data_IF_724789461453
#
_entry.id   IF_724789461453
#
_cell.length_a   1.000
_cell.length_b   1.000
_cell.length_c   1.000
_cell.angle_alpha   90.00
_cell.angle_beta   90.00
_cell.angle_gamma   90.00
#
_symmetry.space_group_name_H-M   'P 1'
#
loop_
_entity.id
_entity.type
_entity.pdbx_description
1 polymer ?
#
# COMPACT_ATOMS: atom_id res chain seq x y z
N UNK A 1 -54.71 -17.27 46.75
CA UNK A 1 -54.84 -18.09 45.33
C UNK A 1 -53.51 -17.49 44.41
N UNK A 2 -53.26 -15.92 44.50
CA UNK A 2 -51.70 -15.75 44.11
C UNK A 2 -50.95 -16.02 44.68
N UNK A 3 -50.26 -16.46 45.46
CA UNK A 3 -49.07 -16.56 46.36
C UNK A 3 -48.22 -18.16 45.30
N UNK A 4 -49.01 -18.80 44.77
CA UNK A 4 -48.60 -19.88 44.00
C UNK A 4 -48.36 -19.59 42.57
N UNK A 5 -48.71 -18.30 42.08
CA UNK A 5 -48.44 -18.17 40.79
C UNK A 5 -47.15 -16.88 40.18
N UNK A 6 -47.16 -16.40 41.55
CA UNK A 6 -45.72 -15.85 41.40
C UNK A 6 -44.71 -16.38 41.70
N UNK A 7 -44.62 -17.88 42.69
CA UNK A 7 -43.87 -18.80 42.98
C UNK A 7 -43.36 -20.00 41.57
N UNK A 8 -44.34 -19.93 40.70
CA UNK A 8 -44.39 -20.39 39.72
C UNK A 8 -43.48 -19.67 38.58
N UNK A 9 -44.15 -18.62 38.40
CA UNK A 9 -43.21 -17.89 37.90
C UNK A 9 -41.77 -17.39 37.79
N UNK A 10 -41.52 -17.05 38.90
CA UNK A 10 -40.29 -17.36 39.50
C UNK A 10 -39.31 -18.45 39.12
N UNK A 11 -40.13 -19.21 39.50
CA UNK A 11 -38.76 -20.84 39.26
C UNK A 11 -38.87 -20.85 37.49
N UNK A 12 -39.90 -20.59 36.74
CA UNK A 12 -39.93 -20.63 35.37
C UNK A 12 -39.23 -19.73 34.71
N UNK A 13 -38.92 -18.65 35.18
CA UNK A 13 -37.90 -16.98 34.99
C UNK A 13 -36.37 -18.08 35.10
N UNK A 14 -36.05 -18.44 36.41
CA UNK A 14 -35.02 -18.61 36.94
C UNK A 14 -34.36 -20.26 36.25
N UNK A 15 -35.03 -20.97 36.01
CA UNK A 15 -35.04 -22.16 35.02
C UNK A 15 -34.76 -21.68 33.76
N UNK A 16 -35.45 -20.70 33.22
CA UNK A 16 -35.06 -20.45 31.97
C UNK A 16 -33.95 -19.36 32.07
N UNK A 17 -33.29 -18.87 33.20
CA UNK A 17 -31.79 -17.54 33.15
C UNK A 17 -30.81 -19.23 33.22
N UNK A 18 -30.87 -19.90 33.76
CA UNK A 18 -30.12 -21.00 33.73
C UNK A 18 -29.57 -21.66 32.20
N UNK A 19 -31.01 -22.15 31.61
CA UNK A 19 -30.67 -22.90 30.42
C UNK A 19 -29.78 -21.47 29.47
N UNK A 20 -30.47 -20.42 29.64
CA UNK A 20 -29.30 -18.87 29.08
C UNK A 20 -28.41 -19.36 29.03
N UNK A 21 -27.52 -19.57 30.44
CA UNK A 21 -26.37 -19.34 30.55
C UNK A 21 -25.52 -21.03 30.21
N UNK A 22 -26.15 -21.63 29.29
CA UNK A 22 -25.50 -22.45 28.77
C UNK A 22 -25.08 -22.42 27.61
N UNK A 23 -24.27 -21.21 27.09
CA UNK A 23 -24.07 -21.10 25.22
C UNK A 23 -22.82 -22.29 25.37
N UNK A 24 -22.96 -22.93 24.88
CA UNK A 24 -22.21 -24.23 24.21
C UNK A 24 -22.41 -23.65 22.80
N UNK A 25 -23.18 -22.66 22.71
CA UNK A 25 -22.54 -21.81 21.15
C UNK A 25 -21.44 -20.94 21.16
N UNK A 26 -21.23 -20.41 22.15
CA UNK A 26 -20.19 -19.58 21.83
C UNK A 26 -19.03 -19.61 21.99
N UNK A 27 -18.59 -20.54 22.58
CA UNK A 27 -17.01 -21.22 22.41
C UNK A 27 -16.62 -21.31 21.19
N UNK A 28 -17.21 -22.07 20.41
CA UNK A 28 -16.97 -22.28 18.68
C UNK A 28 -17.03 -21.14 18.27
N UNK A 29 -17.38 -20.34 18.19
CA UNK A 29 -18.49 -19.35 17.11
C UNK A 29 -16.70 -18.29 17.38
N UNK A 30 -16.02 -17.94 18.60
CA UNK A 30 -15.12 -16.88 18.95
C UNK A 30 -13.96 -17.37 18.12
N UNK A 31 -13.31 -18.71 17.51
CA UNK A 31 -12.41 -19.09 17.35
C UNK A 31 -12.40 -19.03 15.77
N UNK A 32 -13.69 -19.47 15.23
CA UNK A 32 -13.40 -19.32 13.58
C UNK A 32 -13.39 -17.80 12.92
N UNK A 33 -14.03 -16.18 13.70
CA UNK A 33 -13.25 -15.56 13.04
C UNK A 33 -11.87 -14.87 13.51
N UNK A 34 -11.56 -15.46 14.57
CA UNK A 34 -10.01 -15.59 15.10
C UNK A 34 -9.03 -15.94 13.84
N UNK A 35 -9.29 -17.38 13.28
CA UNK A 35 -9.03 -18.42 12.24
C UNK A 35 -8.99 -17.26 10.61
N UNK A 36 -10.11 -17.33 10.49
CA UNK A 36 -10.23 -16.04 9.26
C UNK A 36 -10.01 -14.90 9.61
N UNK A 37 -9.95 -13.97 10.60
CA UNK A 37 -8.80 -12.59 10.61
C UNK A 37 -7.22 -12.81 10.51
N UNK A 38 -6.90 -14.19 10.90
CA UNK A 38 -5.63 -14.61 10.62
C UNK A 38 -5.33 -15.33 8.92
N UNK A 39 -5.74 -15.85 8.75
CA UNK A 39 -5.71 -15.98 7.06
C UNK A 39 -5.89 -15.08 6.55
N UNK A 40 -7.05 -13.76 6.74
CA UNK A 40 -7.11 -12.48 5.93
C UNK A 40 -5.97 -11.73 6.25
N UNK A 41 -5.66 -11.70 7.43
CA UNK A 41 -4.22 -10.49 7.83
C UNK A 41 -3.12 -11.09 6.67
N UNK A 42 -2.68 -12.55 6.72
CA UNK A 42 -1.70 -13.07 6.11
C UNK A 42 -1.57 -12.66 4.72
N UNK A 43 -3.33 -12.98 3.75
CA UNK A 43 -3.32 -12.60 2.61
C UNK A 43 -3.28 -11.16 2.80
N UNK A 44 -3.57 -10.37 3.54
CA UNK A 44 -3.00 -9.01 2.96
C UNK A 44 -1.81 -8.29 3.47
N UNK A 45 -0.96 -9.56 4.13
CA UNK A 45 0.20 -9.16 4.29
C UNK A 45 0.70 -9.20 2.77
N UNK A 46 0.27 -10.90 2.30
CA UNK A 46 1.08 -11.02 1.47
C UNK A 46 0.60 -10.33 0.06
N UNK A 47 -0.65 -9.48 -0.23
CA UNK A 47 -1.07 -9.12 -0.97
C UNK A 47 0.18 -7.43 -0.77
N UNK A 48 0.37 -7.12 -0.26
CA UNK A 48 1.16 -6.10 0.08
C UNK A 48 2.64 -5.95 -0.52
N UNK A 49 2.93 -7.20 0.00
CA UNK A 49 4.38 -7.76 -0.51
C UNK A 49 4.69 -7.84 -1.80
N UNK A 50 3.43 -8.62 -2.30
CA UNK A 50 3.25 -8.39 -4.01
C UNK A 50 3.02 -7.49 -4.77
N UNK A 51 2.23 -6.58 -4.92
CA UNK A 51 2.13 -5.26 -4.86
C UNK A 51 3.27 -4.09 -4.67
N UNK A 52 4.13 -4.05 -3.73
CA UNK A 52 5.28 -3.49 -3.69
C UNK A 52 6.21 -4.26 -4.29
N UNK A 53 6.49 -5.31 -4.54
CA UNK A 53 7.16 -6.17 -5.21
C UNK A 53 6.97 -5.81 -6.98
N UNK A 54 6.06 -6.00 -7.21
CA UNK A 54 5.31 -5.49 -8.56
C UNK A 54 6.15 -4.41 -9.01
N UNK A 55 5.81 -3.17 -8.34
CA UNK A 55 6.27 -1.70 -8.23
C UNK A 55 8.09 -1.72 -8.61
N UNK A 56 8.12 -2.26 -7.44
CA UNK A 56 9.90 -2.27 -7.58
C UNK A 56 10.33 -3.10 -8.78
N UNK A 57 10.16 -4.28 -9.07
CA UNK A 57 10.56 -5.07 -10.46
C UNK A 57 9.67 -4.39 -11.74
N UNK A 58 9.04 -3.91 -11.70
CA UNK A 58 8.72 -3.11 -12.99
C UNK A 58 9.15 -2.25 -13.28
N UNK A 59 9.19 -1.20 -11.69
CA UNK A 59 10.20 -0.54 -11.85
C UNK A 59 11.89 -0.52 -12.72
N UNK A 60 12.13 -1.41 -12.29
CA UNK A 60 13.94 -1.97 -12.65
C UNK A 60 13.66 -2.20 -14.17
N UNK A 61 12.83 -3.02 -14.76
CA UNK A 61 12.17 -3.03 -16.39
C UNK A 61 12.24 -2.00 -17.12
N UNK A 62 11.80 -0.71 -16.53
CA UNK A 62 11.13 0.87 -17.24
C UNK A 62 12.59 1.37 -17.05
N UNK A 63 13.53 1.90 -16.21
CA UNK A 63 15.30 1.54 -15.75
C UNK A 63 15.95 1.25 -16.88
N UNK A 64 15.81 0.04 -17.35
CA UNK A 64 16.52 -0.33 -18.38
C UNK A 64 16.19 0.39 -19.92
N UNK A 65 14.97 0.75 -19.58
CA UNK A 65 14.45 1.83 -21.20
C UNK A 65 15.19 3.22 -21.23
N UNK A 66 15.80 3.87 -20.09
CA UNK A 66 16.90 4.65 -20.27
C UNK A 66 18.19 4.27 -20.32
N UNK A 67 18.72 3.56 -20.10
CA UNK A 67 19.93 2.81 -20.55
C UNK A 67 19.84 2.18 -22.26
N UNK A 68 18.94 1.73 -22.75
CA UNK A 68 18.24 1.53 -23.63
C UNK A 68 18.53 2.76 -24.79
N UNK A 69 17.79 3.69 -24.89
CA UNK A 69 17.71 5.02 -25.01
C UNK A 69 19.25 5.69 -25.48
N UNK A 70 19.95 5.21 -24.35
CA UNK A 70 21.71 6.25 -23.89
C UNK A 70 22.61 5.21 -25.15
N UNK A 71 22.22 4.22 -25.24
CA UNK A 71 22.90 3.14 -26.42
C UNK A 71 22.55 3.59 -27.48
N UNK A 72 21.32 3.86 -28.15
CA UNK A 72 21.07 4.32 -29.20
C UNK A 72 21.21 5.46 -29.57
N UNK A 73 21.38 6.27 -29.09
CA UNK A 73 22.18 7.65 -28.82
C UNK A 73 23.45 8.04 -28.61
N UNK A 74 23.91 6.64 -28.58
CA UNK A 74 25.67 7.03 -29.00
C UNK A 74 25.93 6.22 -29.78
N UNK A 75 24.84 5.04 -30.59
CA UNK A 75 25.54 4.73 -31.66
C UNK A 75 25.62 4.88 -33.08
N UNK A 76 24.19 6.14 -32.58
CA UNK A 76 24.12 7.48 -34.09
C UNK A 76 24.85 8.43 -34.05
N UNK A 77 25.71 8.92 -33.48
CA UNK A 77 26.76 9.95 -33.07
C UNK A 77 27.89 9.64 -33.38
N UNK A 78 28.55 10.44 -34.36
CA UNK A 78 30.28 10.36 -34.32
C UNK A 78 30.82 10.03 -33.18
N UNK A 79 31.82 8.90 -33.59
CA UNK A 79 32.58 8.17 -32.91
C UNK A 79 33.37 9.06 -31.75
N UNK A 80 33.83 10.34 -32.61
CA UNK A 80 34.58 11.39 -31.39
C UNK A 80 33.60 12.40 -30.45
N UNK A 81 32.40 12.11 -30.61
CA UNK A 81 31.44 12.65 -29.75
C UNK A 81 30.77 11.52 -28.43
N UNK A 82 30.87 10.60 -28.81
CA UNK A 82 29.76 9.54 -27.83
C UNK A 82 30.17 9.50 -26.27
N UNK A 83 31.66 10.10 -25.60
CA UNK A 83 31.52 9.92 -24.46
C UNK A 83 31.38 11.06 -24.10
N UNK A 84 31.24 12.34 -24.81
CA UNK A 84 30.32 13.63 -24.24
C UNK A 84 28.37 13.34 -24.42
N UNK A 85 28.11 12.64 -25.29
CA UNK A 85 26.63 12.29 -25.40
C UNK A 85 26.02 11.46 -24.33
N UNK A 86 27.11 9.97 -24.19
CA UNK A 86 26.70 9.21 -22.69
C UNK A 86 26.38 9.64 -21.39
N UNK A 87 27.33 10.97 -21.25
CA UNK A 87 27.85 11.37 -20.10
C UNK A 87 26.29 12.57 -19.89
N UNK A 88 25.92 13.06 -21.06
CA UNK A 88 24.90 14.09 -20.92
C UNK A 88 23.63 12.81 -20.61
N UNK A 89 23.29 11.89 -21.12
CA UNK A 89 22.49 10.78 -20.86
C UNK A 89 22.08 10.11 -19.36
N UNK A 90 23.19 10.08 -19.08
CA UNK A 90 23.43 10.04 -17.26
C UNK A 90 22.53 10.92 -16.17
N UNK A 91 23.63 12.64 -17.14
CA UNK A 91 23.49 13.77 -16.53
C UNK A 91 21.90 13.37 -15.74
N UNK A 92 20.72 13.80 -17.16
CA UNK A 92 19.57 14.09 -17.43
C UNK A 92 19.42 12.88 -16.17
N UNK A 93 19.59 11.26 -15.93
CA UNK A 93 18.94 10.62 -15.54
C UNK A 93 18.78 10.94 -13.99
N UNK A 94 20.21 11.41 -13.65
CA UNK A 94 20.38 11.39 -12.25
C UNK A 94 19.98 13.29 -12.07
N UNK A 95 19.64 14.27 -12.29
CA UNK A 95 18.81 14.89 -12.87
C UNK A 95 17.25 15.57 -12.15
N UNK A 96 16.70 14.59 -13.48
CA UNK A 96 15.50 13.86 -13.47
C UNK A 96 15.12 13.26 -11.81
N UNK A 97 15.67 12.34 -11.57
CA UNK A 97 15.18 12.01 -10.35
C UNK A 97 15.18 12.90 -9.08
N UNK A 98 16.21 13.75 -9.07
CA UNK A 98 16.19 14.72 -8.22
C UNK A 98 15.17 15.42 -8.44
N UNK A 99 14.74 15.97 -9.62
CA UNK A 99 13.70 17.37 -9.61
C UNK A 99 12.18 16.33 -9.36
N UNK A 100 12.47 15.15 -9.15
CA UNK A 100 11.45 14.38 -9.41
C UNK A 100 11.08 14.25 -7.89
N UNK A 101 11.86 14.48 -7.30
CA UNK A 101 11.81 13.94 -5.67
C UNK A 101 11.35 15.43 -5.08
N UNK A 102 12.00 16.47 -5.83
CA UNK A 102 12.22 17.94 -4.93
C UNK A 102 10.83 18.64 -5.48
N UNK A 103 10.22 18.63 -6.29
CA UNK A 103 8.77 18.74 -7.12
C UNK A 103 7.67 17.98 -7.52
N UNK A 104 8.45 17.06 -8.75
CA UNK A 104 7.70 16.38 -9.50
C UNK A 104 6.72 15.61 -9.00
N UNK A 105 6.75 14.76 -8.06
CA UNK A 105 5.84 13.49 -7.20
C UNK A 105 4.99 14.34 -6.92
N UNK A 106 4.93 15.91 -5.93
CA UNK A 106 3.50 16.12 -5.34
C UNK A 106 2.89 16.93 -6.84
N UNK A 107 3.42 17.55 -7.61
CA UNK A 107 3.08 18.45 -8.62
C UNK A 107 1.89 17.21 -9.66
N UNK A 108 2.50 16.17 -9.40
CA UNK A 108 1.43 14.72 -9.83
C UNK A 108 0.10 14.74 -9.22
N UNK A 109 0.40 13.95 -7.80
CA UNK A 109 -0.62 13.54 -7.02
C UNK A 109 -0.95 14.15 -5.83
N UNK A 110 -0.74 15.28 -5.11
CA UNK A 110 -0.46 15.99 -4.43
C UNK A 110 -0.69 17.73 -4.59
N UNK A 111 -1.94 18.29 -3.91
CA UNK A 111 -2.02 19.36 -3.49
C UNK A 111 -3.27 19.77 -4.82
N UNK A 112 -4.16 19.16 -5.63
CA UNK A 112 -5.04 19.62 -6.19
C UNK A 112 -6.54 19.56 -5.02
N UNK A 113 -6.68 20.91 -4.48
CA UNK A 113 -7.78 21.68 -3.70
C UNK A 113 -8.06 22.16 -4.95
N UNK A 114 -8.47 21.87 -6.01
CA UNK A 114 -9.52 21.98 -7.45
C UNK A 114 -9.01 23.07 -8.19
N UNK A 115 -7.46 22.70 -8.16
CA UNK A 115 -6.98 23.45 -9.23
C UNK A 115 -6.60 22.03 -10.59
N UNK A 116 -5.94 22.90 -11.55
CA UNK A 116 -5.21 21.65 -12.74
C UNK A 116 -3.33 21.71 -12.07
N UNK A 117 -2.64 22.48 -10.91
CA UNK A 117 -1.43 22.14 -10.77
C UNK A 117 -1.92 21.79 -9.21
N UNK A 118 -0.88 20.91 -8.96
CA UNK A 118 -0.65 19.96 -7.11
C UNK A 118 0.12 20.99 -6.72
N UNK A 119 0.94 20.66 -5.61
CA UNK A 119 1.99 21.14 -4.83
C UNK A 119 3.40 21.43 -5.03
N UNK A 120 4.38 22.50 -4.98
CA UNK A 120 5.65 22.56 -5.08
C UNK A 120 6.68 22.02 -4.09
N UNK A 121 6.30 21.06 -2.93
CA UNK A 121 6.79 20.80 -2.34
C UNK A 121 7.48 19.78 -2.16
N UNK A 122 8.80 19.53 -2.05
CA UNK A 122 9.24 17.72 -1.86
C UNK A 122 8.57 16.78 -1.40
N UNK A 123 8.75 15.61 -1.85
CA UNK A 123 8.20 14.14 -1.21
C UNK A 123 8.15 13.87 0.33
N UNK A 124 7.85 13.54 0.81
CA UNK A 124 7.99 13.41 1.83
C UNK A 124 7.08 12.11 2.00
N UNK A 125 7.88 10.82 2.02
CA UNK A 125 7.52 9.37 2.05
C UNK A 125 7.04 9.19 3.41
N UNK A 126 5.88 8.83 3.78
CA UNK A 126 5.48 8.43 4.99
C UNK A 126 6.34 7.61 5.79
N UNK A 127 6.27 7.15 6.80
CA UNK A 127 6.64 5.56 7.96
C UNK A 127 5.69 4.73 7.53
N UNK A 128 6.40 3.34 7.23
CA UNK A 128 5.43 2.70 6.88
C UNK A 128 4.39 1.85 7.33
N UNK A 129 4.12 2.61 8.99
CA UNK A 129 3.13 2.32 9.98
C UNK A 129 1.98 3.64 10.08
N UNK A 130 1.97 4.20 8.77
CA UNK A 130 1.06 5.17 8.27
C UNK A 130 0.72 5.26 7.02
N UNK A 131 1.21 4.38 6.37
CA UNK A 131 1.14 4.23 4.97
C UNK A 131 -0.50 4.05 4.67
N UNK A 132 -1.64 4.30 3.76
CA UNK A 132 -2.84 4.75 3.53
C UNK A 132 -2.82 3.53 2.11
N UNK A 133 -1.79 2.96 2.05
CA UNK A 133 -2.07 2.03 0.56
C UNK A 133 -1.70 0.50 0.82
N UNK A 134 -2.29 0.01 -0.05
CA UNK A 134 -1.72 -1.50 -0.41
C UNK A 134 -0.63 -1.74 -0.66
N UNK A 135 -0.11 -1.19 -0.66
CA UNK A 135 1.49 -0.95 -1.01
C UNK A 135 2.30 -0.18 -0.58
N UNK A 136 3.60 0.11 -0.62
CA UNK A 136 4.41 0.79 -0.17
C UNK A 136 4.92 2.50 -0.80
N UNK A 137 4.71 3.42 0.17
CA UNK A 137 4.67 4.79 -0.97
C UNK A 137 5.93 5.23 -1.39
N UNK A 138 7.30 4.05 -0.94
CA UNK A 138 8.65 4.77 -1.52
C UNK A 138 8.37 3.49 -3.30
N UNK A 139 7.80 2.38 -2.98
CA UNK A 139 7.93 1.43 -4.40
C UNK A 139 7.13 2.63 -5.59
N UNK A 140 5.95 3.19 -5.22
CA UNK A 140 5.35 4.06 -6.37
C UNK A 140 5.76 5.36 -7.00
N UNK A 141 6.15 5.96 -5.62
CA UNK A 141 7.61 6.90 -5.75
C UNK A 141 8.46 6.43 -6.82
N UNK A 142 9.47 5.47 -6.40
CA UNK A 142 10.18 4.69 -7.25
C UNK A 142 9.55 4.38 -8.72
N UNK A 143 8.30 3.96 -8.83
CA UNK A 143 8.07 3.96 -10.40
C UNK A 143 7.66 4.35 -11.18
N UNK A 144 6.93 5.68 -10.60
CA UNK A 144 7.03 6.87 -11.60
C UNK A 144 8.00 7.74 -11.68
N UNK A 145 9.61 7.38 -10.92
CA UNK A 145 10.51 8.34 -11.08
C UNK A 145 11.57 8.08 -12.24
N UNK A 146 11.14 6.43 -12.31
CA UNK A 146 12.02 5.42 -13.63
C UNK A 146 11.75 6.26 -14.80
#
# INVERSE_FOLDING_TARGET
>A
MQTSLTRRLLLAAATVAVVASFDVGGALAQEAPAAAAAIAEASASSKYVFNTLLFLVAGFLVMFMAAGFAMLEAGLVRTKNVSMQCTKNIVLYAIGGIMFWLVGYNLMYDGVAGGYFGSFLPKVIPPTDNDPGNYAAASDWFFQMV
#
